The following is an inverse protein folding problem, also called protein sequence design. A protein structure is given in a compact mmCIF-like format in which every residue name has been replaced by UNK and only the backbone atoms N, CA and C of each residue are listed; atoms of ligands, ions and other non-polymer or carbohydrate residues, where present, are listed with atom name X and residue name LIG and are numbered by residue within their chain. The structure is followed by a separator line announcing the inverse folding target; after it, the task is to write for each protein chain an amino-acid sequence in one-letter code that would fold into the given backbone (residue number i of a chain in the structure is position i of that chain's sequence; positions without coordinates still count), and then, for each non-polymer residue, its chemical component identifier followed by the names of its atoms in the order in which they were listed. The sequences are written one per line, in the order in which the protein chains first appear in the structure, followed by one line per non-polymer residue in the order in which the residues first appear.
data_IF_096064231146
#
_entry.id   IF_096064231146
#
_cell.length_a   1.000
_cell.length_b   1.000
_cell.length_c   1.000
_cell.angle_alpha   90.00
_cell.angle_beta   90.00
_cell.angle_gamma   90.00
#
_symmetry.space_group_name_H-M   'P 1'
#
loop_
_entity.id
_entity.type
_entity.pdbx_description
1 polymer ?
#
# COMPACT_ATOMS: atom_id res chain seq x y z
N UNK A 1 -19.80 30.81 14.87
CA UNK A 1 -20.13 29.38 14.32
C UNK A 1 -19.34 28.79 14.94
N UNK A 2 -20.29 27.49 15.84
CA UNK A 2 -19.64 26.39 16.87
C UNK A 2 -19.08 25.51 15.87
N UNK A 3 -17.77 25.10 15.78
CA UNK A 3 -17.34 23.93 14.99
C UNK A 3 -17.63 22.63 16.37
N UNK A 4 -18.42 22.11 15.44
CA UNK A 4 -19.14 20.57 16.03
C UNK A 4 -17.82 20.53 16.04
N UNK A 5 -17.83 19.57 17.43
CA UNK A 5 -16.53 18.80 17.79
C UNK A 5 -16.63 17.38 17.34
N UNK A 6 -15.68 16.78 16.03
CA UNK A 6 -15.91 15.25 16.02
C UNK A 6 -15.73 14.67 16.45
N UNK A 7 -16.77 13.75 16.99
CA UNK A 7 -16.65 12.87 18.00
C UNK A 7 -15.50 12.04 17.90
N UNK A 8 -14.57 11.41 18.93
CA UNK A 8 -13.20 10.37 18.01
C UNK A 8 -14.23 8.99 17.76
N UNK A 9 -12.99 8.79 16.54
CA UNK A 9 -13.41 7.54 15.97
C UNK A 9 -13.79 6.24 16.83
N UNK A 10 -15.30 6.00 16.81
CA UNK A 10 -14.91 4.73 17.53
C UNK A 10 -14.40 3.28 16.95
N UNK A 11 -14.07 2.60 17.38
CA UNK A 11 -13.47 1.70 17.02
C UNK A 11 -14.60 0.29 16.69
N UNK A 12 -14.59 0.16 15.24
CA UNK A 12 -15.77 -1.10 14.93
C UNK A 12 -15.89 -2.17 15.55
N UNK A 13 -15.10 -2.28 16.30
CA UNK A 13 -15.39 -4.28 16.81
C UNK A 13 -15.66 -4.08 18.30
N UNK A 14 -15.16 -2.51 18.85
CA UNK A 14 -15.81 -2.82 20.21
C UNK A 14 -17.77 -2.18 19.74
N UNK A 15 -17.80 -1.42 18.97
CA UNK A 15 -19.14 -1.16 18.27
C UNK A 15 -20.15 -1.96 18.41
N UNK A 16 -19.48 -3.35 17.56
CA UNK A 16 -20.11 -4.39 17.77
C UNK A 16 -20.30 -5.21 18.69
N UNK A 17 -19.83 -5.13 19.44
CA UNK A 17 -19.60 -6.10 20.99
C UNK A 17 -20.64 -5.29 21.78
N UNK A 18 -20.94 -4.47 21.40
CA UNK A 18 -22.14 -3.60 22.43
C UNK A 18 -23.13 -3.70 22.06
N UNK A 19 -23.54 -4.53 20.93
CA UNK A 19 -25.12 -4.63 20.42
C UNK A 19 -25.44 -5.46 20.80
N UNK A 20 -26.84 -5.84 21.54
CA UNK A 20 -27.48 -7.72 22.01
C UNK A 20 -27.16 -8.54 20.68
N UNK A 21 -26.54 -9.63 21.07
CA UNK A 21 -26.67 -10.49 20.31
C UNK A 21 -27.36 -10.83 19.45
N UNK A 22 -28.69 -11.52 20.62
CA UNK A 22 -30.07 -11.88 19.91
C UNK A 22 -31.19 -11.28 19.85
N UNK A 23 -30.69 -10.03 19.67
CA UNK A 23 -32.16 -8.46 19.70
C UNK A 23 -31.63 -7.53 18.80
N UNK A 24 -32.46 -7.03 17.89
CA UNK A 24 -31.80 -5.87 16.87
C UNK A 24 -32.56 -4.79 17.98
N UNK A 25 -31.91 -3.81 18.00
CA UNK A 25 -32.21 -2.49 18.69
C UNK A 25 -33.17 -2.03 17.95
N UNK A 26 -33.91 -0.86 18.02
CA UNK A 26 -35.13 0.23 17.11
C UNK A 26 -34.36 0.30 16.38
N UNK A 27 -33.31 1.01 16.34
CA UNK A 27 -32.34 1.89 14.89
C UNK A 27 -32.03 0.91 14.10
N UNK A 28 -31.53 -0.79 14.54
CA UNK A 28 -31.35 -1.50 13.96
C UNK A 28 -32.18 -2.27 13.06
N UNK A 29 -33.29 -2.60 13.97
CA UNK A 29 -34.94 -2.89 13.24
C UNK A 29 -34.97 -2.19 11.93
N UNK A 30 -35.09 -0.52 12.17
CA UNK A 30 -35.76 0.13 11.37
C UNK A 30 -34.20 0.57 10.28
N UNK A 31 -33.23 -0.09 9.88
CA UNK A 31 -32.06 -0.34 9.19
C UNK A 31 -32.95 -1.55 8.06
N UNK A 32 -32.94 -2.20 8.79
CA UNK A 32 -32.97 -3.81 8.48
C UNK A 32 -34.48 -3.87 7.51
N UNK A 33 -35.76 -3.36 8.30
CA UNK A 33 -36.96 -2.83 7.14
C UNK A 33 -36.43 -1.69 6.34
N UNK A 34 -35.67 -0.96 6.01
CA UNK A 34 -35.93 -0.06 5.18
C UNK A 34 -35.26 -1.11 3.65
N UNK A 35 -34.06 -1.74 4.60
CA UNK A 35 -33.13 -2.62 3.61
C UNK A 35 -34.61 -3.49 2.64
N UNK A 36 -35.09 -4.34 3.57
CA UNK A 36 -36.19 -5.55 2.93
C UNK A 36 -37.09 -5.05 2.40
N UNK A 37 -37.43 -3.57 2.51
CA UNK A 37 -38.64 -2.99 1.94
C UNK A 37 -38.21 -2.25 0.23
N UNK A 38 -37.08 -1.71 0.72
CA UNK A 38 -36.49 -1.76 -0.68
C UNK A 38 -36.06 -2.46 -1.74
N UNK A 39 -35.58 -3.94 -0.68
CA UNK A 39 -35.28 -5.00 -1.96
C UNK A 39 -36.90 -5.60 -2.48
N UNK A 40 -37.87 -5.57 -1.83
CA UNK A 40 -39.29 -5.72 -2.20
C UNK A 40 -39.63 -4.67 -3.19
N UNK A 41 -39.37 -3.71 -2.96
CA UNK A 41 -39.78 -2.26 -4.10
C UNK A 41 -38.78 -2.36 -5.08
N UNK A 42 -37.60 -2.84 -5.20
CA UNK A 42 -36.59 -3.10 -6.21
C UNK A 42 -37.35 -2.64 -7.48
N UNK A 43 -38.30 -3.98 -7.63
CA UNK A 43 -38.22 -4.41 -9.71
C UNK A 43 -39.37 -3.20 -9.65
N UNK A 44 -39.86 -2.26 -9.04
CA UNK A 44 -40.64 -0.83 -9.51
C UNK A 44 -40.27 0.04 -9.56
N UNK A 45 -38.97 0.27 -8.47
CA UNK A 45 -38.07 1.26 -8.57
C UNK A 45 -36.86 1.33 -9.83
N UNK A 46 -36.64 0.09 -10.28
CA UNK A 46 -35.44 0.17 -11.16
C UNK A 46 -35.19 0.97 -11.78
N UNK A 47 -34.48 1.75 -12.31
CA UNK A 47 -33.74 2.45 -13.14
C UNK A 47 -34.24 1.74 -14.97
N UNK A 48 -34.66 2.84 -15.57
CA UNK A 48 -35.22 2.46 -16.86
C UNK A 48 -34.64 1.59 -17.62
N UNK A 49 -33.00 2.10 -17.34
CA UNK A 49 -32.22 1.87 -18.39
C UNK A 49 -31.57 -0.06 -17.77
N UNK A 50 -32.53 -0.01 -16.67
CA UNK A 50 -31.37 -1.54 -16.51
C UNK A 50 -32.42 -2.90 -16.60
N UNK A 51 -32.03 -3.58 -17.51
CA UNK A 51 -32.94 -4.89 -17.88
C UNK A 51 -33.86 -5.69 -16.84
N UNK A 52 -35.00 -6.06 -16.99
CA UNK A 52 -35.79 -7.35 -15.84
C UNK A 52 -35.30 -7.38 -14.87
N UNK A 53 -34.25 -8.31 -15.30
CA UNK A 53 -33.42 -9.14 -14.14
C UNK A 53 -32.15 -9.05 -14.26
N UNK A 54 -31.79 -7.44 -13.75
CA UNK A 54 -30.96 -6.76 -13.60
C UNK A 54 -29.95 -6.97 -12.02
N UNK A 55 -28.91 -7.72 -12.00
CA UNK A 55 -28.58 -8.05 -10.28
C UNK A 55 -28.92 -6.56 -9.96
N UNK A 56 -28.94 -7.21 -8.48
CA UNK A 56 -29.29 -5.52 -7.31
C UNK A 56 -28.32 -5.49 -6.42
N UNK A 57 -27.51 -4.39 -6.77
CA UNK A 57 -26.38 -4.54 -6.21
C UNK A 57 -25.93 -3.07 -4.81
N UNK A 58 -25.65 -3.52 -3.52
CA UNK A 58 -25.63 -3.46 -2.44
C UNK A 58 -25.13 -1.72 -2.62
N UNK A 59 -24.09 -1.28 -3.52
CA UNK A 59 -24.06 0.45 -3.84
C UNK A 59 -25.49 0.95 -3.91
N UNK A 60 -26.69 0.05 -5.01
CA UNK A 60 -27.97 1.29 -5.26
C UNK A 60 -28.90 1.03 -4.03
N UNK A 61 -28.55 0.26 -3.04
CA UNK A 61 -29.28 0.30 -2.00
C UNK A 61 -28.98 1.71 -0.75
N UNK A 62 -27.49 1.72 -0.89
CA UNK A 62 -26.78 2.81 -0.06
C UNK A 62 -26.85 4.35 -0.65
N UNK A 63 -28.07 4.38 -1.76
CA UNK A 63 -28.22 5.35 -2.58
C UNK A 63 -30.07 5.96 -2.13
N UNK A 64 -30.69 5.09 -1.87
CA UNK A 64 -31.79 4.99 -0.96
C UNK A 64 -31.50 5.79 -0.46
N UNK A 65 -32.62 6.66 -0.12
CA UNK A 65 -33.20 7.89 0.94
C UNK A 65 -33.37 7.50 1.90
N UNK A 66 -34.17 6.40 2.35
CA UNK A 66 -34.25 6.04 3.65
C UNK A 66 -33.40 5.22 4.28
N UNK A 67 -32.95 3.86 3.31
CA UNK A 67 -32.18 3.45 3.69
C UNK A 67 -30.56 4.32 3.92
N UNK A 68 -30.57 5.24 3.62
CA UNK A 68 -29.30 6.11 3.83
C UNK A 68 -29.72 6.84 5.35
N UNK A 69 -30.87 7.32 5.24
CA UNK A 69 -31.47 7.96 6.38
C UNK A 69 -31.29 7.02 7.61
N UNK A 70 -31.73 5.75 7.51
CA UNK A 70 -31.58 5.16 8.97
C UNK A 70 -30.04 4.29 9.28
N UNK A 71 -29.52 4.45 7.76
CA UNK A 71 -27.85 3.95 7.94
C UNK A 71 -26.97 5.37 9.06
N UNK A 72 -27.18 6.75 8.38
CA UNK A 72 -27.02 7.62 9.63
C UNK A 72 -27.31 8.01 10.21
N UNK A 73 -28.11 7.11 10.78
CA UNK A 73 -28.41 7.08 12.46
C UNK A 73 -28.28 6.20 13.33
N UNK A 74 -28.05 4.89 12.98
CA UNK A 74 -27.32 3.66 13.46
C UNK A 74 -26.10 3.76 12.83
N UNK A 75 -25.48 3.36 12.00
CA UNK A 75 -23.83 2.88 11.81
C UNK A 75 -22.78 4.55 12.09
N UNK A 76 -21.86 3.92 12.95
CA UNK A 76 -20.88 4.86 12.66
C UNK A 76 -19.76 5.02 11.27
N UNK A 77 -18.94 6.12 11.50
CA UNK A 77 -18.58 5.86 9.56
C UNK A 77 -17.22 5.08 9.54
N UNK A 78 -16.93 4.52 10.70
CA UNK A 78 -16.09 3.24 10.46
C UNK A 78 -16.73 1.40 10.17
N UNK A 79 -18.02 1.73 10.36
CA UNK A 79 -19.14 0.42 10.43
C UNK A 79 -19.34 0.57 9.06
N UNK A 80 -19.23 -0.51 7.95
CA UNK A 80 -19.53 -0.66 6.51
C UNK A 80 -21.14 -0.94 6.63
N UNK A 81 -21.97 -0.48 5.74
CA UNK A 81 -23.27 -1.19 5.60
C UNK A 81 -23.12 -2.72 5.73
N UNK A 82 -22.32 -3.12 4.27
CA UNK A 82 -22.06 -4.92 4.05
C UNK A 82 -21.55 -5.50 5.36
N UNK A 83 -20.65 -5.04 6.42
CA UNK A 83 -20.57 -5.62 7.91
C UNK A 83 -21.62 -5.56 8.49
N UNK A 84 -22.31 -4.75 8.53
CA UNK A 84 -23.59 -4.85 9.91
C UNK A 84 -24.14 -5.85 9.07
N UNK A 85 -24.48 -5.62 7.51
CA UNK A 85 -25.72 -6.70 6.84
C UNK A 85 -25.35 -8.35 7.50
N UNK A 86 -24.13 -8.92 7.55
CA UNK A 86 -23.84 -9.58 7.57
C UNK A 86 -23.56 -10.19 8.65
N UNK A 87 -23.22 -9.52 9.77
CA UNK A 87 -23.18 -9.61 10.86
C UNK A 87 -24.92 -9.75 11.69
N UNK A 88 -25.07 -8.58 11.26
CA UNK A 88 -26.66 -8.67 11.90
C UNK A 88 -28.30 -9.18 11.42
N UNK A 89 -28.22 -9.08 10.21
CA UNK A 89 -29.25 -9.91 9.12
C UNK A 89 -28.68 -10.60 7.88
N UNK A 90 -28.01 -11.38 8.37
CA UNK A 90 -26.99 -12.54 7.45
C UNK A 90 -28.33 -13.36 7.43
N UNK A 91 -28.92 -13.83 8.12
CA UNK A 91 -29.97 -14.65 8.21
C UNK A 91 -31.24 -14.27 7.09
N UNK A 92 -31.65 -13.18 6.20
CA UNK A 92 -32.70 -12.75 5.85
C UNK A 92 -32.06 -12.18 4.66
N UNK A 93 -30.93 -11.27 4.28
CA UNK A 93 -30.06 -10.55 3.45
C UNK A 93 -28.94 -11.27 3.25
N UNK A 94 -28.47 -11.97 1.68
CA UNK A 94 -27.51 -12.76 1.31
C UNK A 94 -26.70 -11.70 0.16
N UNK A 95 -25.55 -11.53 0.84
CA UNK A 95 -24.22 -10.95 0.24
C UNK A 95 -23.40 -11.91 -1.05
N UNK A 96 -23.62 -11.21 -2.33
CA UNK A 96 -22.31 -12.10 -3.15
C UNK A 96 -21.65 -11.35 -3.95
N UNK A 97 -20.36 -11.32 -4.44
CA UNK A 97 -19.89 -11.14 -4.93
C UNK A 97 -19.75 -11.61 -6.12
N UNK A 98 -20.16 -10.64 -7.80
CA UNK A 98 -19.55 -11.16 -8.68
C UNK A 98 -18.73 -11.02 -9.32
N UNK A 99 -18.57 -11.52 -10.36
CA UNK A 99 -17.54 -11.86 -11.53
C UNK A 99 -16.40 -10.77 -11.78
N UNK A 100 -16.98 -9.68 -11.28
CA UNK A 100 -16.29 -8.03 -11.25
C UNK A 100 -16.20 -7.71 -9.97
N UNK A 101 -16.31 -8.27 -9.03
CA UNK A 101 -16.11 -8.19 -7.51
C UNK A 101 -17.27 -7.11 -7.25
N UNK A 102 -18.32 -6.79 -7.61
CA UNK A 102 -19.36 -5.72 -7.18
C UNK A 102 -20.04 -6.87 -5.73
N UNK A 103 -20.91 -6.22 -5.58
CA UNK A 103 -21.45 -7.08 -4.25
C UNK A 103 -22.94 -6.93 -4.45
N UNK A 104 -23.64 -8.04 -5.14
CA UNK A 104 -24.92 -8.62 -5.08
C UNK A 104 -25.50 -8.20 -3.81
N UNK A 105 -26.98 -8.20 -3.46
CA UNK A 105 -27.84 -7.95 -2.41
C UNK A 105 -28.79 -8.46 -2.79
N UNK A 106 -29.32 -9.94 -1.96
CA UNK A 106 -30.35 -10.59 -2.22
C UNK A 106 -31.01 -11.11 -1.35
N UNK A 107 -32.62 -11.33 -1.44
CA UNK A 107 -33.13 -11.65 -0.17
C UNK A 107 -32.91 -13.40 -0.07
N UNK A 108 -32.43 -13.79 1.32
CA UNK A 108 -32.11 -14.86 1.32
C UNK A 108 -33.43 -16.41 0.95
N UNK A 109 -33.46 -17.00 0.36
CA UNK A 109 -33.80 -18.10 -0.29
C UNK A 109 -35.13 -17.48 -1.97
N UNK A 110 -34.61 -16.18 -2.12
CA UNK A 110 -35.15 -15.76 -3.12
C UNK A 110 -34.58 -16.70 -4.59
N UNK A 111 -35.25 -16.90 -5.59
CA UNK A 111 -35.01 -18.20 -6.44
C UNK A 111 -33.68 -17.13 -7.33
N UNK A 112 -32.79 -16.95 -7.61
CA UNK A 112 -31.24 -16.08 -8.12
C UNK A 112 -32.32 -15.70 -9.49
N UNK A 113 -32.48 -14.98 -10.31
CA UNK A 113 -32.71 -14.56 -11.65
C UNK A 113 -32.20 -15.16 -12.68
N UNK A 114 -32.77 -15.81 -13.37
CA UNK A 114 -32.78 -17.06 -14.55
C UNK A 114 -31.66 -16.97 -15.78
N UNK A 115 -31.13 -16.23 -15.62
CA UNK A 115 -29.77 -15.59 -16.05
C UNK A 115 -28.14 -15.91 -15.61
N UNK A 116 -28.19 -15.80 -14.48
CA UNK A 116 -26.79 -15.93 -13.57
C UNK A 116 -26.41 -17.43 -13.42
N UNK A 117 -26.94 -18.54 -13.81
CA UNK A 117 -26.15 -19.53 -13.48
C UNK A 117 -24.83 -19.92 -14.36
N UNK A 118 -24.27 -19.21 -14.67
CA UNK A 118 -22.85 -19.48 -15.42
C UNK A 118 -21.79 -19.64 -14.67
N UNK A 119 -21.99 -19.12 -13.12
CA UNK A 119 -20.91 -19.33 -12.48
C UNK A 119 -21.58 -20.49 -11.32
N UNK A 120 -20.45 -21.81 -11.41
CA UNK A 120 -20.52 -23.18 -10.60
C UNK A 120 -20.17 -22.54 -8.89
N UNK A 121 -21.19 -22.15 -8.09
CA UNK A 121 -21.89 -22.08 -6.72
C UNK A 121 -21.56 -23.50 -6.06
N UNK A 122 -21.15 -23.91 -5.19
CA UNK A 122 -20.72 -25.30 -4.08
C UNK A 122 -22.74 -25.41 -3.65
N UNK A 123 -23.37 -26.51 -3.72
CA UNK A 123 -24.39 -26.89 -3.40
C UNK A 123 -24.26 -27.23 -2.38
N UNK A 124 -24.95 -27.08 -1.18
CA UNK A 124 -25.05 -27.46 0.09
C UNK A 124 -26.39 -28.22 -0.16
N UNK A 125 -26.65 -29.48 0.19
CA UNK A 125 -27.40 -30.58 -0.09
C UNK A 125 -28.15 -30.55 1.39
N UNK A 126 -29.21 -30.05 1.19
CA UNK A 126 -30.33 -30.42 2.48
C UNK A 126 -31.28 -31.15 1.74
N UNK A 127 -31.32 -32.67 2.40
CA UNK A 127 -32.35 -33.50 1.64
C UNK A 127 -32.90 -34.34 3.38
N UNK A 128 -34.32 -33.54 3.46
CA UNK A 128 -34.60 -34.40 4.55
C UNK A 128 -36.24 -35.84 3.74
N UNK A 129 -36.01 -36.61 3.74
CA UNK A 129 -37.00 -37.32 3.95
C UNK A 129 -36.70 -39.08 4.27
N UNK A 130 -37.37 -39.48 4.85
CA UNK A 130 -37.02 -40.93 5.79
C UNK A 130 -38.63 -41.76 5.32
N UNK A 131 -39.02 -43.35 5.58
CA UNK A 131 -38.01 -44.06 5.55
C UNK A 131 -38.82 -45.39 4.75
N UNK A 132 -38.37 -45.71 4.21
CA UNK A 132 -38.29 -47.66 4.25
C UNK A 132 -37.25 -48.78 4.03
N UNK A 133 -36.89 -49.87 4.82
CA UNK A 133 -36.59 -51.03 4.71
C UNK A 133 -35.12 -51.62 3.90
N UNK A 134 -34.10 -51.90 4.93
CA UNK A 134 -33.47 -52.92 4.86
C UNK A 134 -32.69 -53.52 4.14
N UNK A 135 -31.25 -53.03 3.85
CA UNK A 135 -30.14 -54.24 3.64
C UNK A 135 -28.77 -54.01 4.14
N UNK A 136 -27.86 -54.44 4.35
CA UNK A 136 -26.68 -54.24 4.90
C UNK A 136 -26.05 -54.73 4.17
N UNK A 137 -24.56 -53.95 3.54
CA UNK A 137 -23.68 -54.34 2.44
C UNK A 137 -22.61 -53.35 1.98
N UNK A 138 -21.36 -53.46 2.65
CA UNK A 138 -20.17 -52.98 2.37
C UNK A 138 -19.71 -51.65 2.04
N UNK A 139 -18.75 -51.23 3.30
CA UNK A 139 -18.48 -50.01 3.47
C UNK A 139 -17.14 -49.65 2.72
N UNK A 140 -17.11 -49.17 1.02
CA UNK A 140 -16.49 -48.10 -0.24
C UNK A 140 -16.50 -47.04 1.02
N UNK A 141 -14.55 -46.59 1.04
CA UNK A 141 -14.03 -45.60 1.29
C UNK A 141 -14.80 -44.59 0.74
N UNK A 142 -15.21 -43.57 0.52
CA UNK A 142 -15.01 -42.53 -0.39
C UNK A 142 -13.79 -41.54 -0.48
N UNK A 143 -12.90 -41.61 -1.24
CA UNK A 143 -12.15 -40.44 -1.05
C UNK A 143 -11.95 -38.77 -0.73
N UNK A 144 -11.26 -38.92 0.32
CA UNK A 144 -11.18 -37.98 0.78
C UNK A 144 -11.33 -36.36 0.60
N UNK A 145 -12.03 -35.19 1.24
CA UNK A 145 -12.47 -34.19 0.66
C UNK A 145 -11.28 -33.34 0.65
N UNK A 146 -10.94 -32.57 -0.43
CA UNK A 146 -9.25 -32.10 -0.43
C UNK A 146 -9.79 -30.64 0.49
N UNK A 147 -9.04 -30.08 1.54
CA UNK A 147 -8.79 -29.20 2.32
C UNK A 147 -9.16 -28.24 2.29
N UNK A 148 -10.20 -27.46 2.29
CA UNK A 148 -10.43 -26.13 1.82
C UNK A 148 -9.61 -25.09 2.52
N UNK A 149 -8.60 -24.73 1.83
CA UNK A 149 -7.42 -23.79 1.88
C UNK A 149 -8.33 -22.41 1.71
N UNK A 150 -8.09 -21.10 2.77
CA UNK A 150 -8.25 -19.79 3.03
C UNK A 150 -7.77 -19.09 1.49
N UNK A 151 -8.30 -18.45 1.67
CA UNK A 151 -8.08 -16.64 0.18
C UNK A 151 -6.51 -16.48 1.19
N UNK A 152 -6.57 -16.32 2.27
CA UNK A 152 -5.34 -15.52 3.64
C UNK A 152 -4.29 -16.81 3.29
N UNK A 153 -4.22 -18.28 3.87
CA UNK A 153 -3.30 -18.98 3.44
C UNK A 153 -2.56 -19.06 1.78
N UNK A 154 -2.99 -19.08 1.14
CA UNK A 154 -2.81 -18.98 -0.29
C UNK A 154 -1.93 -17.75 -0.80
N UNK A 155 -2.74 -16.86 -0.08
CA UNK A 155 -1.68 -15.31 -0.09
C UNK A 155 -0.23 -15.48 0.72
N UNK A 156 -0.51 -16.15 1.65
CA UNK A 156 0.79 -15.96 2.80
C UNK A 156 1.98 -16.87 2.13
N UNK A 157 1.41 -17.77 1.36
CA UNK A 157 2.06 -19.11 0.73
C UNK A 157 2.91 -18.54 -0.29
N UNK A 158 2.40 -17.63 -1.00
CA UNK A 158 2.35 -17.35 -2.09
C UNK A 158 3.62 -16.33 -2.21
N UNK A 159 3.73 -15.29 -1.33
CA UNK A 159 4.60 -14.26 -0.57
C UNK A 159 5.65 -15.33 -0.24
N UNK A 160 6.20 -16.48 0.90
CA UNK A 160 6.58 -16.79 1.14
C UNK A 160 7.36 -17.81 0.27
N UNK A 161 6.93 -18.05 -0.78
CA UNK A 161 7.18 -18.66 -1.88
C UNK A 161 8.63 -17.85 -2.75
N UNK A 162 8.49 -16.46 -2.81
CA UNK A 162 8.95 -15.51 -3.16
C UNK A 162 10.65 -15.02 -2.31
N UNK A 163 11.69 -14.65 -3.28
CA UNK A 163 12.47 -14.45 -2.74
C UNK A 163 12.97 -13.24 -2.16
N UNK A 164 13.14 -13.08 -0.94
CA UNK A 164 12.96 -11.94 0.21
C UNK A 164 14.26 -10.76 -0.35
N UNK A 165 14.79 -10.93 -0.78
CA UNK A 165 16.14 -9.99 -1.47
C UNK A 165 16.15 -10.01 -2.85
N UNK A 166 15.41 -10.68 -3.87
CA UNK A 166 15.44 -10.33 -5.12
C UNK A 166 14.29 -10.36 -5.69
N UNK A 167 14.39 -9.78 -6.87
CA UNK A 167 13.21 -9.72 -7.76
C UNK A 167 13.10 -10.65 -8.94
N UNK A 168 11.89 -11.67 -8.93
CA UNK A 168 12.06 -12.39 -10.13
C UNK A 168 11.94 -11.93 -11.50
N UNK A 169 11.94 -11.99 -12.59
CA UNK A 169 12.28 -11.51 -14.25
C UNK A 169 10.44 -10.86 -13.95
N UNK A 170 9.43 -11.73 -13.03
CA UNK A 170 8.12 -11.56 -13.50
C UNK A 170 7.45 -10.52 -12.73
N UNK A 171 8.25 -10.30 -11.43
CA UNK A 171 8.35 -9.53 -10.57
C UNK A 171 8.51 -7.89 -11.30
N UNK A 172 9.85 -8.47 -12.10
CA UNK A 172 10.38 -6.85 -12.73
C UNK A 172 9.38 -6.36 -13.51
N UNK A 173 9.03 -6.97 -14.56
CA UNK A 173 7.73 -6.82 -15.33
C UNK A 173 6.95 -6.29 -14.49
N UNK A 174 6.11 -6.30 -13.21
CA UNK A 174 4.52 -6.45 -12.54
C UNK A 174 5.30 -4.77 -12.05
N UNK A 175 6.41 -4.46 -11.54
CA UNK A 175 7.06 -3.79 -11.25
C UNK A 175 7.35 -2.62 -12.14
N UNK A 176 7.81 -2.57 -12.93
CA UNK A 176 7.49 -1.47 -14.06
C UNK A 176 6.80 -1.18 -14.65
N UNK A 177 5.98 -2.03 -14.82
CA UNK A 177 4.18 -1.63 -15.25
C UNK A 177 3.61 -0.92 -14.34
N UNK A 178 3.63 -0.83 -12.54
CA UNK A 178 3.25 -0.11 -11.99
C UNK A 178 4.09 1.30 -12.19
N UNK A 179 5.25 1.48 -12.13
CA UNK A 179 5.93 2.46 -12.26
C UNK A 179 5.67 3.34 -12.92
N UNK A 180 5.52 2.71 -14.49
CA UNK A 180 5.10 3.42 -15.51
C UNK A 180 3.79 4.05 -15.67
N UNK A 181 3.17 3.11 -14.94
CA UNK A 181 1.26 3.71 -14.56
C UNK A 181 1.66 5.54 -14.00
N UNK A 182 2.16 5.01 -12.75
CA UNK A 182 2.50 6.03 -11.64
C UNK A 182 3.11 6.93 -12.14
N UNK A 183 4.37 7.17 -13.09
CA UNK A 183 5.08 8.07 -13.93
C UNK A 183 4.34 8.51 -14.59
N UNK A 184 3.29 7.97 -15.62
CA UNK A 184 2.84 8.56 -16.58
C UNK A 184 1.33 9.33 -16.20
N UNK A 185 1.03 9.12 -14.92
CA UNK A 185 -0.17 10.10 -14.59
C UNK A 185 0.39 11.15 -13.69
N UNK A 186 1.83 11.17 -12.85
CA UNK A 186 2.49 12.13 -12.32
C UNK A 186 3.00 13.15 -12.96
N UNK A 187 3.45 13.27 -14.33
CA UNK A 187 3.61 14.29 -15.83
C UNK A 187 2.20 14.77 -15.87
N UNK A 188 1.00 14.03 -15.62
CA UNK A 188 0.08 14.71 -16.08
C UNK A 188 -0.72 15.81 -14.02
N UNK A 189 0.05 15.46 -13.60
CA UNK A 189 -0.23 15.69 -12.31
C UNK A 189 -1.37 14.72 -11.41
N UNK A 190 -1.31 14.00 -12.23
CA UNK A 190 -2.93 13.28 -11.12
C UNK A 190 -2.06 12.03 -11.02
N UNK A 191 -2.43 11.18 -9.42
CA UNK A 191 -2.22 10.20 -9.15
C UNK A 191 -3.44 8.85 -9.17
N UNK A 192 -2.40 7.64 -9.92
CA UNK A 192 -3.57 6.81 -10.86
C UNK A 192 -4.50 6.25 -9.53
N UNK A 193 -5.46 6.27 -9.61
CA UNK A 193 -6.36 4.88 -8.74
C UNK A 193 -5.81 3.71 -8.68
N UNK A 194 -5.64 3.17 -7.64
CA UNK A 194 -5.93 1.46 -7.67
C UNK A 194 -6.59 0.69 -8.71
N UNK A 195 -7.82 1.28 -8.72
CA UNK A 195 -8.89 1.03 -9.36
C UNK A 195 -8.24 1.00 -11.15
N UNK A 196 -8.00 1.50 -11.25
CA UNK A 196 -7.16 2.01 -12.52
C UNK A 196 -6.50 1.13 -12.52
N UNK A 197 -5.24 1.06 -12.18
CA UNK A 197 -4.04 0.01 -12.45
C UNK A 197 -4.63 -1.26 -12.59
N UNK A 198 -5.75 -1.55 -11.76
CA UNK A 198 -5.81 -3.37 -12.01
C UNK A 198 -6.98 -3.29 -13.07
N UNK A 199 -7.21 -2.20 -14.11
CA UNK A 199 -7.53 -2.03 -15.09
C UNK A 199 -6.71 -1.62 -16.51
N UNK A 200 -5.30 -1.47 -16.30
CA UNK A 200 -4.10 -0.95 -17.11
C UNK A 200 -4.04 -2.81 -18.03
N UNK A 201 -3.62 -2.55 -19.21
CA UNK A 201 -3.69 -3.72 -19.42
C UNK A 201 -1.84 -4.50 -19.21
N UNK A 202 -0.95 -3.46 -19.17
CA UNK A 202 0.20 -4.40 -18.65
C UNK A 202 0.41 -4.40 -17.45
N UNK A 203 -0.42 -3.92 -16.49
CA UNK A 203 -0.11 -3.95 -14.78
C UNK A 203 -1.12 -5.76 -15.24
N UNK A 204 -2.57 -5.73 -15.97
CA UNK A 204 -3.17 -7.24 -15.82
C UNK A 204 -2.29 -7.91 -16.67
N UNK A 205 -1.71 -7.79 -17.81
CA UNK A 205 -0.61 -9.19 -18.38
C UNK A 205 0.54 -9.84 -17.37
N UNK A 206 1.18 -8.41 -16.51
CA UNK A 206 2.67 -9.20 -16.05
C UNK A 206 1.45 -9.54 -14.31
N UNK A 207 0.67 -8.75 -14.07
CA UNK A 207 -0.36 -9.84 -12.77
C UNK A 207 -0.77 -11.37 -12.72
N UNK A 208 -1.14 -11.38 -14.37
CA UNK A 208 -1.65 -12.33 -14.34
C UNK A 208 -0.45 -14.02 -15.24
N UNK A 209 0.74 -13.43 -15.22
CA UNK A 209 1.80 -14.56 -15.26
C UNK A 209 2.66 -14.01 -14.02
N UNK A 210 2.15 -13.57 -12.93
CA UNK A 210 3.43 -13.47 -11.60
C UNK A 210 2.44 -14.02 -10.55
N UNK A 211 0.86 -13.76 -10.44
CA UNK A 211 0.50 -13.74 -9.10
C UNK A 211 -0.85 -14.77 -9.50
N UNK A 212 -1.26 -15.21 -8.16
CA UNK A 212 -2.65 -16.56 -8.09
C UNK A 212 -3.35 -14.87 -7.93
N UNK A 213 -4.73 -15.39 -8.71
CA UNK A 213 -6.02 -14.49 -8.88
C UNK A 213 -6.75 -14.45 -7.30
N UNK A 214 -6.10 -14.73 -6.40
CA UNK A 214 -6.32 -14.68 -4.83
C UNK A 214 -5.81 -13.50 -4.59
N UNK A 215 -4.53 -13.67 -4.80
CA UNK A 215 -3.49 -12.55 -4.66
C UNK A 215 -3.62 -10.74 -5.39
N UNK A 216 -4.34 -10.13 -3.73
CA UNK A 216 -4.38 -8.47 -4.41
C UNK A 216 -3.28 -7.85 -5.38
N UNK A 217 -3.42 -6.77 -6.17
CA UNK A 217 -2.24 -6.14 -6.43
C UNK A 217 -2.39 -5.12 -5.34
N UNK A 218 -2.74 -4.75 -4.49
CA UNK A 218 -2.26 -3.80 -3.34
C UNK A 218 -1.65 -4.19 -2.64
N UNK A 219 -1.53 -5.83 -2.18
CA UNK A 219 -0.33 -6.38 -1.19
C UNK A 219 0.36 -6.35 -1.60
N UNK A 220 0.31 -7.00 -2.96
CA UNK A 220 1.62 -6.91 -4.03
C UNK A 220 2.73 -5.50 -4.24
N UNK A 221 1.99 -4.81 -4.03
CA UNK A 221 2.39 -3.70 -3.99
C UNK A 221 3.43 -2.96 -2.76
N UNK A 222 2.47 -3.18 -1.64
CA UNK A 222 2.52 -3.10 -0.47
C UNK A 222 4.10 -3.74 -0.01
N UNK A 223 3.94 -4.52 0.08
CA UNK A 223 5.18 -5.84 0.11
C UNK A 223 5.74 -5.70 -0.49
N UNK A 224 6.45 -5.46 -1.68
CA UNK A 224 7.40 -6.37 -2.66
C UNK A 224 7.69 -4.67 -3.24
N UNK A 225 7.19 -3.41 -3.38
CA UNK A 225 7.76 -2.71 -4.15
C UNK A 225 7.40 -1.20 -3.34
N UNK A 226 6.82 -1.35 -2.00
CA UNK A 226 6.55 -0.31 -1.12
C UNK A 226 7.35 0.86 -0.72
N UNK A 227 8.76 0.33 -1.20
CA UNK A 227 9.58 1.65 -0.49
C UNK A 227 9.78 2.45 -2.23
N UNK A 228 9.38 1.97 -3.15
CA UNK A 228 8.68 2.87 -4.47
C UNK A 228 7.32 3.68 -4.76
N UNK A 229 6.23 2.76 -4.46
CA UNK A 229 5.47 2.93 -4.52
C UNK A 229 4.06 2.75 -3.44
N UNK A 230 4.02 4.03 -2.46
CA UNK A 230 2.84 4.21 -1.77
C UNK A 230 1.53 4.07 -2.29
N UNK A 231 0.51 3.72 -1.48
CA UNK A 231 -0.78 3.35 -1.30
C UNK A 231 -1.37 4.49 -0.35
N UNK A 232 -2.34 5.27 -0.86
CA UNK A 232 -2.97 6.61 0.02
C UNK A 232 -4.23 6.52 -0.06
N UNK A 233 -5.13 7.19 0.82
CA UNK A 233 -6.23 7.68 0.06
C UNK A 233 -6.64 8.76 -0.70
N UNK A 234 -6.92 8.92 -0.95
CA UNK A 234 -7.17 10.39 -2.01
C UNK A 234 -8.41 11.32 -0.91
N UNK A 235 -8.76 12.56 -1.53
CA UNK A 235 -9.60 13.58 -0.64
C UNK A 235 -10.98 12.76 -1.22
N UNK A 236 -11.19 12.18 -1.56
CA UNK A 236 -12.84 11.08 -2.00
C UNK A 236 -12.50 9.68 -1.24
N UNK A 237 -11.56 9.56 -0.46
CA UNK A 237 -11.09 8.33 0.12
C UNK A 237 -11.16 6.85 -0.66
N UNK A 238 -10.71 6.84 -1.87
CA UNK A 238 -10.08 5.84 -2.61
C UNK A 238 -9.15 5.93 -2.43
N UNK A 239 -8.16 4.96 -2.71
CA UNK A 239 -7.11 4.22 -2.89
C UNK A 239 -6.29 4.50 -3.79
N UNK A 240 -5.25 5.57 -4.00
CA UNK A 240 -4.58 6.05 -4.97
C UNK A 240 -2.88 5.74 -4.99
N UNK A 241 -2.25 5.55 -5.91
CA UNK A 241 -0.86 5.14 -6.41
C UNK A 241 0.15 6.01 -6.46
N UNK A 242 0.81 7.03 -5.67
CA UNK A 242 1.76 8.03 -5.91
C UNK A 242 3.63 7.58 -5.82
N UNK A 243 4.24 7.66 -6.59
CA UNK A 243 5.90 7.72 -6.34
C UNK A 243 5.80 8.12 -4.95
N UNK A 244 6.68 6.78 -4.47
CA UNK A 244 7.42 7.60 -2.98
C UNK A 244 8.23 8.61 -3.61
N UNK A 245 7.92 9.54 -3.86
CA UNK A 245 9.25 10.57 -4.46
C UNK A 245 10.14 10.35 -3.05
N UNK A 246 11.34 10.20 -3.36
CA UNK A 246 12.53 9.61 -2.68
C UNK A 246 12.93 10.80 -1.93
N UNK A 247 11.75 11.48 -0.92
CA UNK A 247 12.15 11.04 0.66
C UNK A 247 12.58 10.18 0.90
N UNK A 248 14.07 9.87 1.28
CA UNK A 248 15.46 9.47 1.58
C UNK A 248 14.44 9.37 2.93
N UNK A 249 13.89 10.28 3.43
CA UNK A 249 12.92 10.41 5.07
C UNK A 249 11.60 9.71 4.86
N UNK A 250 11.75 8.76 4.04
CA UNK A 250 10.38 7.43 4.73
C UNK A 250 10.48 6.55 5.84
N UNK A 251 11.12 6.83 6.89
CA UNK A 251 10.31 7.05 8.11
C UNK A 251 8.51 7.35 8.70
N UNK A 252 8.00 6.88 8.67
CA UNK A 252 6.53 6.45 8.56
C UNK A 252 6.10 7.98 9.31
N UNK A 253 5.33 8.70 9.13
CA UNK A 253 4.58 10.01 8.83
C UNK A 253 3.19 10.10 10.10
N UNK A 254 3.50 8.91 11.16
CA UNK A 254 2.86 8.82 12.33
C UNK A 254 3.81 8.08 13.20
N UNK A 255 5.01 8.11 12.68
CA UNK A 255 6.40 7.61 13.61
C UNK A 255 6.66 9.14 13.99
N UNK A 256 6.80 9.81 14.95
CA UNK A 256 7.43 11.12 14.88
C UNK A 256 9.05 10.50 14.72
N UNK A 257 10.20 11.06 13.80
CA UNK A 257 11.27 10.52 13.67
C UNK A 257 11.82 11.28 15.24
N UNK A 258 12.17 10.38 16.10
CA UNK A 258 12.87 10.89 16.70
C UNK A 258 14.09 11.32 16.91
N UNK A 259 14.43 12.78 16.80
CA UNK A 259 15.79 13.03 16.45
C UNK A 259 17.00 12.36 17.51
N UNK A 260 16.67 11.53 18.52
CA UNK A 260 17.06 10.97 19.22
C UNK A 260 17.60 9.40 18.73
N UNK A 261 16.89 8.72 17.92
CA UNK A 261 17.49 7.62 16.93
C UNK A 261 18.20 8.13 15.99
N UNK A 262 17.79 9.39 15.48
CA UNK A 262 19.15 9.61 14.39
C UNK A 262 20.42 9.81 15.03
N UNK A 263 20.28 10.65 15.96
CA UNK A 263 21.66 11.01 17.19
C UNK A 263 22.07 10.00 17.70
N UNK A 264 21.74 8.77 18.01
CA UNK A 264 22.15 7.97 18.67
C UNK A 264 22.75 6.31 17.72
N UNK A 265 22.52 6.55 16.42
CA UNK A 265 22.65 5.93 15.46
C UNK A 265 24.04 6.62 15.18
N UNK A 266 24.22 7.88 15.45
CA UNK A 266 25.52 8.56 14.77
C UNK A 266 27.18 8.38 15.72
N UNK A 267 26.03 8.67 17.59
CA UNK A 267 26.68 8.40 18.85
C UNK A 267 27.55 6.66 18.62
N UNK A 268 26.98 5.81 18.04
CA UNK A 268 27.53 4.58 18.52
C UNK A 268 28.36 4.41 17.18
N UNK A 269 28.55 5.29 16.31
CA UNK A 269 29.73 5.07 15.07
C UNK A 269 31.07 5.78 16.02
N UNK A 270 32.40 4.95 15.30
CA UNK A 270 33.62 5.63 15.84
C UNK A 270 33.46 7.08 15.35
N UNK A 271 34.69 7.86 15.86
CA UNK A 271 34.72 9.63 15.69
C UNK A 271 35.64 9.73 14.93
N UNK A 272 36.35 8.84 14.59
CA UNK A 272 37.94 9.22 14.38
C UNK A 272 38.01 8.38 13.12
N UNK A 273 36.84 7.39 12.95
CA UNK A 273 37.44 6.24 11.52
C UNK A 273 36.28 5.77 11.30
N UNK A 274 36.48 5.46 9.84
CA UNK A 274 35.09 4.72 9.54
C UNK A 274 35.02 3.58 9.31
N UNK A 275 34.48 2.53 9.51
CA UNK A 275 34.17 1.43 10.04
C UNK A 275 34.42 0.70 8.32
N UNK A 276 34.79 -0.98 8.29
CA UNK A 276 35.05 -1.35 6.74
C UNK A 276 34.16 -1.46 5.51
N UNK A 277 32.40 -1.11 6.29
CA UNK A 277 31.54 -1.19 5.25
C UNK A 277 31.31 0.26 5.37
N UNK A 278 31.15 1.30 6.13
CA UNK A 278 31.31 3.07 5.85
C UNK A 278 32.73 3.12 4.77
N UNK A 279 33.91 2.53 5.16
CA UNK A 279 34.72 2.48 4.15
C UNK A 279 34.78 2.48 2.26
N UNK A 280 33.55 0.85 2.35
CA UNK A 280 33.58 0.57 1.24
C UNK A 280 32.05 1.13 -0.11
N UNK A 281 31.35 1.72 1.26
CA UNK A 281 30.47 3.44 0.81
C UNK A 281 31.12 4.26 0.38
N UNK A 282 31.48 4.83 1.02
CA UNK A 282 32.88 6.13 0.85
C UNK A 282 33.47 5.67 -0.43
N UNK A 283 34.30 4.96 -0.47
CA UNK A 283 34.63 4.58 -1.95
C UNK A 283 34.06 4.74 -3.47
N UNK A 284 32.81 3.48 -2.95
CA UNK A 284 31.56 3.11 -4.43
C UNK A 284 30.75 4.94 -4.82
N UNK A 285 31.05 5.50 -3.50
CA UNK A 285 30.43 7.04 -3.77
C UNK A 285 31.64 7.88 -4.62
N UNK A 286 33.00 7.86 -4.23
CA UNK A 286 33.98 8.74 -4.80
C UNK A 286 33.87 8.26 -6.19
N UNK A 287 34.16 7.01 -6.73
CA UNK A 287 34.64 5.74 -7.89
C UNK A 287 32.53 6.40 -8.54
N UNK A 288 31.87 6.24 -8.04
CA UNK A 288 30.33 6.81 -8.92
C UNK A 288 30.71 7.99 -9.23
N UNK A 289 31.28 9.10 -8.45
CA UNK A 289 31.23 10.49 -8.65
C UNK A 289 32.77 10.41 -10.05
N UNK A 290 33.72 9.86 -10.02
CA UNK A 290 34.67 9.87 -10.68
C UNK A 290 34.22 9.45 -12.20
N UNK A 291 33.46 8.32 -12.23
CA UNK A 291 33.03 7.61 -13.34
C UNK A 291 31.76 8.06 -14.14
N UNK A 292 31.07 9.13 -12.75
CA UNK A 292 30.14 10.14 -13.48
C UNK A 292 30.49 11.36 -14.85
N UNK A 293 31.73 11.99 -13.95
CA UNK A 293 32.34 12.85 -14.79
C UNK A 293 33.27 12.48 -15.87
N UNK A 294 33.64 11.28 -15.80
CA UNK A 294 34.23 11.02 -17.18
C UNK A 294 33.67 10.26 -18.23
N UNK A 295 31.75 9.74 -17.96
CA UNK A 295 31.46 9.52 -19.03
C UNK A 295 30.80 11.02 -20.08
N UNK A 296 31.02 11.97 -19.25
CA UNK A 296 30.31 13.46 -19.73
C UNK A 296 29.04 13.36 -20.14
N UNK A 297 28.30 12.64 -18.96
CA UNK A 297 26.58 12.26 -19.20
C UNK A 297 26.49 13.61 -18.56
N UNK A 298 25.08 14.47 -19.24
CA UNK A 298 25.13 15.64 -18.04
C UNK A 298 26.63 16.84 -18.31
N UNK A 299 27.11 17.46 -19.18
CA UNK A 299 28.24 18.21 -19.70
C UNK A 299 27.68 19.36 -18.80
N UNK A 300 28.49 19.38 -17.68
CA UNK A 300 27.72 20.47 -16.31
C UNK A 300 26.66 20.10 -15.57
N UNK A 301 26.00 18.94 -15.49
CA UNK A 301 25.13 18.30 -14.93
C UNK A 301 25.38 17.62 -13.49
N UNK A 302 25.82 18.41 -12.37
CA UNK A 302 25.97 17.01 -11.15
C UNK A 302 25.40 16.32 -11.15
N UNK A 303 25.79 14.65 -10.42
CA UNK A 303 24.29 13.66 -10.50
C UNK A 303 23.73 13.81 -9.08
N UNK A 304 22.68 13.76 -8.95
CA UNK A 304 21.49 13.27 -8.20
C UNK A 304 21.94 12.02 -6.94
N UNK A 305 20.90 12.34 -6.19
CA UNK A 305 21.58 11.22 -5.54
C UNK A 305 20.50 9.81 -5.42
N UNK A 306 19.60 10.31 -6.14
CA UNK A 306 18.79 9.07 -7.04
C UNK A 306 19.80 8.57 -8.19
N UNK A 307 20.93 9.47 -8.98
CA UNK A 307 21.66 8.54 -9.79
C UNK A 307 22.40 7.48 -9.24
N UNK A 308 23.35 7.92 -7.73
CA UNK A 308 23.57 7.23 -7.00
C UNK A 308 23.29 5.79 -6.73
N UNK A 309 22.14 6.19 -6.06
CA UNK A 309 21.33 4.98 -5.92
C UNK A 309 20.82 4.04 -6.79
N UNK A 310 20.96 4.15 -7.77
CA UNK A 310 20.97 3.36 -8.81
C UNK A 310 22.05 2.53 -9.22
N UNK A 311 23.34 3.20 -8.59
CA UNK A 311 24.71 2.53 -8.98
C UNK A 311 24.94 0.86 -8.10
N UNK A 312 25.58 0.16 -8.64
CA UNK A 312 25.42 -1.10 -7.94
C UNK A 312 26.23 -1.18 -6.91
N UNK A 313 27.57 -0.66 -6.76
CA UNK A 313 28.39 -0.65 -5.88
C UNK A 313 28.04 0.02 -4.67
N UNK A 314 27.06 1.43 -5.13
CA UNK A 314 26.65 2.09 -3.75
C UNK A 314 25.52 1.68 -3.70
N UNK A 315 24.57 0.62 -4.00
CA UNK A 315 23.45 -0.17 -3.24
C UNK A 315 23.58 -0.67 -2.71
N UNK A 316 24.79 -1.93 -2.99
CA UNK A 316 25.50 -3.08 -1.95
C UNK A 316 25.83 -2.70 -0.85
N UNK A 317 27.08 -1.49 -0.87
CA UNK A 317 27.35 -0.70 0.15
C UNK A 317 26.36 0.10 1.05
N UNK A 318 25.61 0.51 0.67
CA UNK A 318 24.61 1.34 1.18
C UNK A 318 23.89 0.37 2.43
N UNK A 319 23.44 -1.20 1.71
CA UNK A 319 22.76 -1.85 2.21
C UNK A 319 23.37 -2.61 3.96
N UNK A 320 24.67 -2.17 3.50
CA UNK A 320 25.59 -2.95 4.78
C UNK A 320 26.01 -1.63 6.26
N UNK A 321 26.03 -0.57 5.18
CA UNK A 321 25.58 0.81 6.46
C UNK A 321 24.81 1.22 6.97
N UNK A 322 23.52 1.10 5.87
CA UNK A 322 22.23 1.66 6.37
C UNK A 322 21.06 0.33 6.00
N UNK A 323 21.54 -0.47 6.60
CA UNK A 323 20.19 -1.39 6.57
C UNK A 323 18.68 -0.83 6.76
N UNK A 324 17.61 -1.13 6.35
CA UNK A 324 16.56 -1.28 5.96
C UNK A 324 15.72 -1.11 7.25
N UNK A 325 15.54 0.49 7.34
CA UNK A 325 14.80 0.57 9.08
C UNK A 325 16.03 1.27 9.72
N UNK A 326 16.89 1.72 9.38
CA UNK A 326 17.68 2.53 9.62
C UNK A 326 16.66 3.88 10.43
N UNK A 327 17.17 4.73 10.87
CA UNK A 327 16.47 5.80 10.81
C UNK A 327 17.96 7.38 10.65
N UNK A 328 18.26 6.88 9.45
CA UNK A 328 19.20 7.81 9.47
C UNK A 328 19.59 7.61 7.21
N UNK A 329 19.02 8.40 6.81
CA UNK A 329 19.11 8.76 5.29
C UNK A 329 20.60 8.63 4.48
N UNK A 330 20.66 7.90 3.27
CA UNK A 330 22.51 8.47 3.03
C UNK A 330 22.46 9.66 2.54
N UNK A 331 21.72 10.40 2.43
CA UNK A 331 22.24 11.78 2.25
C UNK A 331 22.27 12.13 3.85
N UNK A 332 21.98 12.04 5.01
CA UNK A 332 21.59 12.72 6.59
C UNK A 332 23.79 11.70 6.85
N UNK A 333 23.37 10.88 6.23
CA UNK A 333 25.13 9.80 6.01
C UNK A 333 26.19 10.30 6.08
N UNK A 334 26.24 10.91 4.40
CA UNK A 334 27.14 11.57 3.40
C UNK A 334 27.18 13.27 3.99
N UNK A 335 26.22 13.50 4.82
CA UNK A 335 26.59 15.16 5.46
C UNK A 335 27.42 14.85 6.90
N UNK A 336 27.26 13.63 7.61
CA UNK A 336 27.57 13.83 9.08
C UNK A 336 29.24 13.18 8.66
N UNK A 337 29.45 12.11 8.13
CA UNK A 337 30.88 10.93 7.81
C UNK A 337 31.57 11.38 6.53
N UNK A 338 31.04 12.20 5.74
CA UNK A 338 31.71 12.77 4.31
C UNK A 338 31.69 14.15 4.06
N UNK A 339 30.96 14.88 4.68
CA UNK A 339 30.90 16.59 4.77
C UNK A 339 32.23 17.06 4.70
N UNK A 340 33.49 16.80 4.65
CA UNK A 340 34.71 16.79 4.70
C UNK A 340 35.54 16.93 3.33
N UNK A 341 34.54 15.69 2.24
CA UNK A 341 34.64 15.17 0.84
C UNK A 341 33.90 15.17 -0.21
N UNK A 342 32.56 15.18 0.03
CA UNK A 342 31.31 15.14 -0.82
C UNK A 342 30.45 16.25 -0.24
N UNK A 343 30.44 17.54 -1.55
CA UNK A 343 29.04 18.92 -1.23
C UNK A 343 27.93 17.66 -1.66
N UNK A 344 26.95 18.30 -1.06
CA UNK A 344 25.50 18.50 -1.36
C UNK A 344 24.89 19.82 -1.50
N UNK A 345 23.75 19.87 -2.33
CA UNK A 345 23.10 21.13 -2.90
C UNK A 345 21.73 20.56 -3.19
N UNK A 346 20.84 21.35 -2.70
CA UNK A 346 19.63 21.12 -3.17
C UNK A 346 19.01 21.80 -4.42
N UNK A 347 18.83 20.74 -5.73
CA UNK A 347 18.40 21.39 -6.47
C UNK A 347 16.80 22.88 -7.16
N UNK A 348 16.86 23.83 -7.41
CA UNK A 348 15.71 24.62 -7.64
C UNK A 348 14.80 24.00 -8.81
N UNK A 349 15.09 23.48 -9.26
CA UNK A 349 14.35 23.22 -10.63
C UNK A 349 13.37 21.57 -10.23
N UNK A 350 14.25 20.69 -9.70
CA UNK A 350 13.22 19.25 -9.70
C UNK A 350 13.12 19.31 -8.08
N UNK A 351 13.99 20.07 -7.01
CA UNK A 351 14.18 19.68 -5.59
C UNK A 351 14.99 18.53 -5.24
N UNK A 352 15.50 17.90 -6.11
CA UNK A 352 16.52 16.95 -6.13
C UNK A 352 17.78 16.87 -5.39
N UNK A 353 18.27 16.55 -4.35
CA UNK A 353 19.39 16.76 -4.10
C UNK A 353 20.58 16.34 -4.96
N UNK A 354 21.35 17.31 -5.43
CA UNK A 354 22.72 16.72 -5.88
C UNK A 354 24.03 16.76 -5.19
N UNK A 355 24.36 16.14 -5.72
CA UNK A 355 26.19 15.99 -4.98
C UNK A 355 27.25 15.60 -5.74
N UNK A 356 28.39 16.54 -5.27
CA UNK A 356 29.50 16.20 -5.66
C UNK A 356 30.87 16.33 -4.86
N UNK A 357 31.97 16.14 -5.85
CA UNK A 357 33.43 16.38 -4.83
C UNK A 357 33.67 18.06 -4.50
N UNK A 358 33.84 17.96 -2.97
CA UNK A 358 33.59 19.43 -2.09
C UNK A 358 35.28 20.27 -3.26
N UNK A 359 34.95 21.34 -3.67
CA UNK A 359 35.74 22.20 -4.26
C UNK A 359 35.88 21.67 -5.54
N UNK A 360 34.95 20.96 -6.33
CA UNK A 360 34.82 20.99 -7.67
C UNK A 360 34.56 21.74 -8.73
N UNK A 361 33.90 22.51 -8.06
CA UNK A 361 32.77 24.12 -8.89
C UNK A 361 31.85 23.53 -9.80
N UNK A 362 31.41 22.11 -9.69
CA UNK A 362 30.49 21.47 -10.26
C UNK A 362 29.18 21.47 -10.06
N UNK A 363 28.88 21.96 -8.29
CA UNK A 363 27.37 22.22 -7.95
C UNK A 363 27.60 24.04 -8.59
N UNK A 364 28.48 24.74 -8.65
CA UNK A 364 28.20 26.26 -8.70
C UNK A 364 27.35 26.31 -10.16
N UNK A 365 27.77 25.55 -10.88
CA UNK A 365 26.90 25.94 -12.15
C UNK A 365 25.95 26.10 -12.49
N UNK A 366 25.15 25.18 -11.27
CA UNK A 366 23.54 24.47 -11.80
C UNK A 366 22.96 25.75 -10.94
N UNK A 367 23.41 26.54 -9.72
CA UNK A 367 22.25 27.07 -9.13
C UNK A 367 22.55 28.43 -9.28
N UNK A 368 21.99 29.50 -9.54
CA UNK A 368 21.80 30.83 -9.76
C UNK A 368 22.22 31.16 -8.77
N UNK A 369 23.05 32.25 -9.24
CA UNK A 369 24.47 32.27 -8.09
C UNK A 369 23.44 33.41 -6.91
N UNK A 370 23.13 32.53 -5.76
CA UNK A 370 22.97 33.23 -4.54
C UNK A 370 23.97 32.74 -3.40
N UNK A 371 24.51 34.12 -2.93
CA UNK A 371 25.93 33.98 -2.50
C UNK A 371 25.39 33.79 -0.50
N UNK A 372 25.12 32.21 -0.68
CA UNK A 372 25.15 31.93 0.82
C UNK A 372 26.10 31.95 1.57
N UNK A 373 26.02 33.32 2.52
CA UNK A 373 27.26 33.20 3.63
C UNK A 373 27.79 32.11 4.01
N UNK A 374 28.57 31.45 3.91
CA UNK A 374 29.64 30.59 4.62
C UNK A 374 29.90 30.67 5.95
N UNK A 375 29.05 30.07 6.26
CA UNK A 375 29.51 29.97 7.98
C UNK A 375 30.15 28.77 8.18
N UNK A 376 31.41 29.18 8.68
CA UNK A 376 32.52 28.67 9.16
C UNK A 376 31.97 27.71 10.17
N UNK A 377 32.27 26.29 9.78
CA UNK A 377 32.34 25.43 10.78
C UNK A 377 33.34 25.27 11.76
N UNK A 378 32.94 25.92 12.80
CA UNK A 378 33.97 25.26 14.32
C UNK A 378 33.63 24.34 14.76
N UNK A 379 33.64 23.12 14.52
CA UNK A 379 34.13 22.04 15.43
C UNK A 379 35.66 21.38 15.28
N UNK A 380 36.27 21.37 16.20
CA UNK A 380 36.73 19.99 16.67
C UNK A 380 38.66 20.14 16.86
N UNK A 381 38.68 21.59 16.97
CA UNK A 381 40.47 21.42 17.58
C UNK A 381 40.93 20.29 18.33
N UNK A 382 41.33 18.96 18.48
CA UNK A 382 41.81 17.85 18.99
C UNK A 382 42.93 18.93 19.10
N UNK A 383 43.36 18.71 20.49
CA UNK A 383 44.90 18.99 21.48
C UNK A 383 46.00 18.10 21.10
N UNK A 384 46.82 18.58 20.47
CA UNK A 384 47.97 17.77 20.07
C UNK A 384 48.97 18.42 21.37
N UNK A 385 49.02 18.01 22.79
CA UNK A 385 49.46 18.65 24.09
C UNK A 385 50.66 17.36 24.14
N UNK A 386 51.71 17.38 23.91
CA UNK A 386 52.82 15.98 24.60
C UNK A 386 54.33 16.45 23.75
N UNK A 387 54.82 17.49 23.80
CA UNK A 387 55.96 17.55 23.28
C UNK A 387 57.34 17.99 24.74
N UNK A 388 58.23 16.76 25.09
CA UNK A 388 59.24 16.95 25.90
C UNK A 388 59.56 17.36 26.93
N UNK A 389 59.78 16.28 28.10
CA UNK A 389 60.80 16.92 29.11
C UNK A 389 61.47 15.11 29.72
#
# INVERSE_FOLDING_TARGET
GKSGGKKPPVDKEEWFEALPVDQLSNSEAALRQALLDWLRDWPRRRPSHQPANAPIFLQDAGQDSDVKAKRAALLPASVLLREWIDRRIGGEVELRKDETGNIEILLRGSKPPAGAAGGKAPTLKAAAKAPAAKAPAAKAQAPGAAPKTTPSEVTEEFFKGLPPDEMTEAEIDLRQAVLDLVQSRASEGASPLLSEACRDRSIMKARGALMPPEVPLRQWVEKRIGGEVEIFRDAKGMNALKMRQGSVDGASADAPSRPEGREAFFAGLPKDDFTPDEERLREALLDFLYKWKERGVGKGEPPSLSHAGGDADVRASRAAVLPPGTPVSLKDWIEHRMGGEIEMTRSESNKEVLFGLRGSGDLQAGGGATAAKKRPWEGGAGARTGKDS
#
